data_IF_784592480028
#
_entry.id   IF_784592480028
#
_cell.length_a   1.000
_cell.length_b   1.000
_cell.length_c   1.000
_cell.angle_alpha   90.00
_cell.angle_beta   90.00
_cell.angle_gamma   90.00
#
_symmetry.space_group_name_H-M   'P 1'
#
loop_
_entity.id
_entity.type
_entity.pdbx_description
1 polymer ?
#
# COMPACT_ATOMS: atom_id res chain seq x y z
N UNK A 1 -55.53 44.95 -47.83
CA UNK A 1 -54.20 44.03 -46.80
C UNK A 1 -54.38 43.02 -46.34
N UNK A 2 -53.21 41.98 -47.58
CA UNK A 2 -53.20 40.96 -46.91
C UNK A 2 -51.96 40.53 -46.20
N UNK A 3 -51.49 40.25 -45.22
CA UNK A 3 -50.04 39.48 -44.31
C UNK A 3 -50.26 38.21 -44.86
N UNK A 4 -49.17 38.28 -45.32
CA UNK A 4 -48.47 37.13 -45.08
C UNK A 4 -47.25 36.48 -43.95
N UNK A 5 -48.07 35.76 -43.75
CA UNK A 5 -46.73 34.54 -42.60
C UNK A 5 -45.96 33.94 -43.24
N UNK A 6 -44.56 33.89 -42.55
CA UNK A 6 -43.81 33.52 -42.93
C UNK A 6 -43.25 31.53 -42.78
N UNK A 7 -43.08 30.87 -43.74
CA UNK A 7 -42.49 29.88 -43.42
C UNK A 7 -42.18 29.14 -42.50
N UNK A 8 -42.23 28.08 -41.94
CA UNK A 8 -41.68 27.51 -41.24
C UNK A 8 -40.26 26.75 -41.64
N UNK A 9 -39.44 26.66 -40.83
CA UNK A 9 -37.90 26.41 -41.38
C UNK A 9 -38.08 24.58 -40.94
N UNK A 10 -37.86 24.11 -41.94
CA UNK A 10 -37.79 22.61 -41.52
C UNK A 10 -36.44 22.35 -40.71
N UNK A 11 -36.89 21.76 -39.48
CA UNK A 11 -35.64 21.42 -38.34
C UNK A 11 -35.02 19.95 -38.24
N UNK A 12 -34.40 19.92 -39.36
CA UNK A 12 -33.44 17.98 -39.80
C UNK A 12 -33.16 17.71 -38.21
N UNK A 13 -33.29 16.87 -37.70
CA UNK A 13 -32.77 16.25 -36.23
C UNK A 13 -31.47 15.95 -36.30
N UNK A 14 -30.40 17.25 -35.47
CA UNK A 14 -28.92 16.68 -35.22
C UNK A 14 -28.82 14.77 -34.59
N UNK A 15 -28.60 14.63 -35.57
CA UNK A 15 -28.05 12.87 -35.02
C UNK A 15 -26.65 13.03 -34.01
N UNK A 16 -27.20 12.66 -32.55
CA UNK A 16 -26.26 13.30 -31.71
C UNK A 16 -25.00 12.05 -32.19
N UNK A 17 -23.97 12.16 -32.27
CA UNK A 17 -22.68 11.71 -32.11
C UNK A 17 -22.91 10.76 -30.81
N UNK A 18 -22.93 9.34 -31.24
CA UNK A 18 -22.57 8.25 -30.11
C UNK A 18 -21.17 8.50 -30.03
N UNK A 19 -21.23 8.84 -28.71
CA UNK A 19 -19.35 8.62 -27.98
C UNK A 19 -19.18 7.29 -28.10
N UNK A 20 -17.88 7.16 -28.35
CA UNK A 20 -17.72 4.76 -28.84
C UNK A 20 -17.47 5.43 -27.07
N UNK A 21 -17.53 4.42 -26.30
CA UNK A 21 -17.23 4.05 -25.15
C UNK A 21 -15.88 4.28 -24.77
N UNK A 22 -14.80 5.22 -23.91
CA UNK A 22 -14.01 4.50 -24.02
C UNK A 22 -13.39 3.62 -23.92
N UNK A 23 -12.47 2.91 -24.46
CA UNK A 23 -11.69 1.93 -24.25
C UNK A 23 -11.53 1.48 -22.35
N UNK A 24 -12.32 0.00 -22.39
CA UNK A 24 -11.98 -0.31 -20.99
C UNK A 24 -10.06 -0.26 -20.48
N UNK A 25 -10.42 0.12 -19.52
CA UNK A 25 -9.09 0.65 -18.91
C UNK A 25 -8.57 -1.17 -17.96
N UNK A 26 -7.00 -1.17 -18.38
CA UNK A 26 -6.54 -2.19 -17.54
C UNK A 26 -6.69 -1.98 -16.30
N UNK A 27 -7.22 -3.78 -15.70
CA UNK A 27 -7.48 -3.59 -14.30
C UNK A 27 -6.28 -3.63 -13.01
N UNK A 28 -6.32 -2.19 -12.69
CA UNK A 28 -4.98 -2.31 -11.63
C UNK A 28 -4.98 -4.32 -11.05
N UNK A 29 -3.36 -4.12 -11.30
CA UNK A 29 -2.81 -5.50 -10.52
C UNK A 29 -3.12 -5.34 -8.80
N UNK A 30 -3.73 -6.85 -8.36
CA UNK A 30 -3.61 -6.72 -7.04
C UNK A 30 -2.82 -8.13 -6.72
N UNK A 31 -2.21 -8.06 -5.51
CA UNK A 31 -1.46 -8.87 -4.86
C UNK A 31 -2.02 -9.07 -3.49
N UNK A 32 -2.08 -10.24 -2.77
CA UNK A 32 -2.33 -10.74 -1.66
C UNK A 32 -1.50 -10.26 -0.44
N UNK A 33 -2.00 -10.31 0.51
CA UNK A 33 -1.12 -10.01 2.29
C UNK A 33 -1.17 -10.95 3.13
N UNK A 34 -0.51 -11.43 3.46
CA UNK A 34 -0.14 -12.53 4.67
C UNK A 34 -1.07 -12.20 5.65
N UNK A 35 -0.56 -10.58 6.32
CA UNK A 35 -0.72 -10.25 7.46
C UNK A 35 -2.13 -10.64 8.09
N UNK A 36 -2.96 -11.11 7.43
CA UNK A 36 -4.71 -11.17 7.89
C UNK A 36 -4.30 -12.63 8.31
N UNK A 37 -3.31 -13.62 8.15
CA UNK A 37 -3.61 -14.53 9.23
C UNK A 37 -2.07 -15.00 10.41
N UNK A 38 -1.80 -13.88 10.02
CA UNK A 38 -0.76 -13.36 11.40
C UNK A 38 -0.32 -14.15 12.68
N UNK A 39 -1.64 -14.42 13.42
CA UNK A 39 -2.05 -14.63 14.38
C UNK A 39 -3.23 -16.51 14.28
N UNK A 40 -3.44 -16.35 12.95
CA UNK A 40 -5.01 -17.27 12.61
C UNK A 40 -4.21 -18.66 12.17
N UNK A 41 -3.26 -19.16 11.52
CA UNK A 41 -2.64 -19.32 10.73
C UNK A 41 -1.14 -20.06 10.42
N UNK A 42 -0.42 -20.50 10.23
CA UNK A 42 0.93 -20.52 9.89
C UNK A 42 1.35 -20.40 8.61
N UNK A 43 2.17 -19.34 8.62
CA UNK A 43 2.73 -18.92 6.94
C UNK A 43 2.67 -19.46 5.61
N UNK A 44 2.89 -21.21 5.85
CA UNK A 44 2.54 -21.76 4.90
C UNK A 44 1.13 -21.97 3.88
N UNK A 45 0.55 -22.43 4.91
CA UNK A 45 -1.04 -22.24 4.68
C UNK A 45 -1.62 -20.72 4.43
N UNK A 46 -1.20 -19.36 5.10
CA UNK A 46 -1.44 -18.62 4.51
C UNK A 46 -1.16 -18.26 3.13
N UNK A 47 -0.09 -18.85 2.39
CA UNK A 47 0.44 -18.80 0.92
C UNK A 47 -0.30 -19.50 0.07
N UNK A 48 -0.28 -20.57 0.72
CA UNK A 48 -1.69 -21.58 -0.23
C UNK A 48 -2.83 -21.19 0.11
N UNK A 49 -3.34 -20.47 0.82
CA UNK A 49 -4.73 -20.01 0.52
C UNK A 49 -4.99 -18.96 0.05
N UNK A 50 -3.68 -17.68 -0.22
CA UNK A 50 -3.76 -16.80 -1.64
C UNK A 50 -3.24 -17.21 -2.72
N UNK A 51 -2.60 -18.61 -2.75
CA UNK A 51 -2.61 -18.97 -4.30
C UNK A 51 -4.21 -19.56 -4.65
N UNK A 52 -4.79 -20.49 -3.56
CA UNK A 52 -6.05 -21.03 -4.30
C UNK A 52 -7.37 -19.98 -4.47
N UNK A 53 -6.79 -18.64 -3.61
CA UNK A 53 -8.00 -17.65 -4.36
C UNK A 53 -7.65 -16.79 -5.47
N UNK A 54 -6.13 -17.02 -6.11
CA UNK A 54 -5.80 -16.69 -7.75
C UNK A 54 -5.09 -15.41 -7.57
N UNK A 55 -4.50 -15.23 -6.23
CA UNK A 55 -3.14 -14.67 -6.41
C UNK A 55 -2.06 -15.12 -6.96
N UNK A 56 -0.90 -13.84 -7.48
CA UNK A 56 0.17 -14.55 -8.06
C UNK A 56 1.11 -13.57 -7.36
N UNK A 57 1.02 -12.97 -6.82
CA UNK A 57 1.94 -11.95 -6.06
C UNK A 57 1.16 -11.87 -5.00
N UNK A 58 2.04 -11.50 -3.19
CA UNK A 58 1.87 -11.04 -2.11
C UNK A 58 2.97 -10.20 -1.73
N UNK A 59 2.12 -9.32 -0.83
CA UNK A 59 3.50 -8.90 0.41
C UNK A 59 3.29 -9.75 1.58
N UNK A 60 4.38 -9.63 1.91
CA UNK A 60 5.02 -10.74 3.36
C UNK A 60 4.83 -9.79 4.30
N UNK A 61 4.08 -10.20 5.00
CA UNK A 61 4.27 -9.52 6.77
C UNK A 61 5.48 -10.43 7.34
N UNK A 62 6.45 -9.64 8.22
CA UNK A 62 7.77 -10.00 8.33
C UNK A 62 7.65 -9.78 10.12
N UNK A 63 6.20 -10.52 10.89
CA UNK A 63 6.18 -10.27 12.20
C UNK A 63 6.07 -11.96 12.78
N UNK A 64 6.26 -11.95 13.92
CA UNK A 64 6.49 -12.92 14.86
C UNK A 64 5.18 -13.34 15.03
N UNK A 65 4.21 -14.64 14.81
CA UNK A 65 4.98 -15.70 14.74
C UNK A 65 5.36 -16.32 13.16
N UNK A 66 4.76 -15.59 11.95
CA UNK A 66 5.50 -15.89 10.85
C UNK A 66 6.60 -15.69 10.20
N UNK A 67 7.05 -15.04 10.76
CA UNK A 67 8.55 -14.89 10.44
C UNK A 67 9.23 -13.37 11.06
N UNK A 68 10.46 -13.12 11.30
CA UNK A 68 11.35 -12.73 12.17
C UNK A 68 12.50 -12.65 11.43
N UNK A 69 12.08 -11.32 10.31
CA UNK A 69 13.49 -11.10 9.96
C UNK A 69 14.98 -11.20 10.11
N UNK A 70 15.42 -10.75 11.35
CA UNK A 70 16.77 -10.69 11.86
C UNK A 70 17.28 -11.97 12.56
N UNK A 71 16.31 -12.91 12.62
CA UNK A 71 16.52 -13.99 13.13
C UNK A 71 16.52 -15.53 12.04
N UNK A 72 15.92 -14.90 10.53
CA UNK A 72 15.69 -15.50 9.59
C UNK A 72 16.70 -15.58 8.58
N UNK A 73 17.68 -16.90 8.55
CA UNK A 73 18.92 -17.51 8.00
C UNK A 73 19.39 -17.51 6.48
N UNK A 74 19.94 -17.41 5.83
CA UNK A 74 19.91 -18.09 4.81
C UNK A 74 19.50 -19.36 4.13
N UNK A 75 19.43 -20.21 4.97
CA UNK A 75 18.30 -21.39 4.62
C UNK A 75 17.21 -21.61 4.33
N UNK A 76 16.62 -20.83 5.73
CA UNK A 76 14.97 -20.60 6.01
C UNK A 76 14.93 -19.69 4.88
N UNK A 77 15.10 -18.65 4.11
CA UNK A 77 15.28 -18.07 3.04
C UNK A 77 14.70 -18.52 1.52
N UNK A 78 15.95 -19.37 1.38
CA UNK A 78 16.15 -20.26 0.62
C UNK A 78 14.59 -21.38 0.42
N UNK A 79 14.12 -21.76 1.67
CA UNK A 79 13.27 -22.87 1.46
C UNK A 79 11.91 -22.08 1.85
N UNK A 80 11.97 -21.05 1.90
CA UNK A 80 10.83 -19.66 1.99
C UNK A 80 10.64 -19.76 0.68
N UNK A 81 12.18 -18.96 -0.50
CA UNK A 81 11.86 -18.65 -1.61
C UNK A 81 11.36 -20.19 -2.95
N UNK A 82 11.75 -21.10 -2.25
CA UNK A 82 11.55 -22.74 -3.51
C UNK A 82 10.04 -22.84 -3.06
N UNK A 83 9.51 -22.63 -2.00
CA UNK A 83 7.78 -22.61 -1.36
C UNK A 83 7.43 -22.15 -2.42
N UNK A 84 7.79 -20.46 -1.98
CA UNK A 84 6.56 -19.53 -2.90
C UNK A 84 7.00 -20.29 -4.27
N UNK A 85 7.69 -19.97 -5.04
CA UNK A 85 7.86 -20.42 -6.54
C UNK A 85 7.43 -22.17 -7.18
N UNK A 86 7.61 -22.87 -5.63
CA UNK A 86 6.64 -24.32 -5.80
C UNK A 86 5.15 -24.01 -5.62
N UNK A 87 4.81 -22.68 -5.31
CA UNK A 87 3.21 -22.60 -5.07
C UNK A 87 2.67 -21.96 -6.20
N UNK A 88 3.25 -21.07 -7.27
CA UNK A 88 3.30 -20.01 -8.08
C UNK A 88 3.29 -18.32 -7.57
N UNK A 89 3.53 -18.03 -6.81
CA UNK A 89 3.60 -17.08 -5.99
C UNK A 89 4.88 -16.12 -5.80
N UNK A 90 4.76 -14.96 -6.00
CA UNK A 90 5.49 -13.92 -5.85
C UNK A 90 5.95 -13.10 -4.69
N UNK A 91 6.73 -13.02 -4.47
CA UNK A 91 7.16 -11.31 -3.22
C UNK A 91 6.62 -10.31 -3.84
N UNK A 92 6.22 -9.23 -3.48
CA UNK A 92 5.60 -8.19 -4.17
C UNK A 92 7.02 -6.76 -2.90
N UNK A 93 6.36 -7.01 -1.93
CA UNK A 93 6.85 -6.56 -0.65
C UNK A 93 6.66 -6.98 0.52
N UNK A 94 7.95 -6.39 1.15
CA UNK A 94 7.89 -6.84 2.55
C UNK A 94 7.82 -5.76 2.99
N UNK A 95 6.55 -6.47 4.26
CA UNK A 95 5.85 -5.44 5.21
C UNK A 95 6.65 -5.86 6.97
N UNK A 96 7.56 -5.22 7.31
CA UNK A 96 7.54 -5.19 9.05
C UNK A 96 6.83 -4.80 9.75
N UNK A 97 6.12 -5.69 10.45
CA UNK A 97 5.24 -5.30 11.76
C UNK A 97 6.23 -3.46 12.52
N UNK A 98 5.28 -2.74 12.19
CA UNK A 98 5.55 -1.27 12.73
C UNK A 98 5.32 -0.93 14.19
N UNK A 99 4.79 -2.24 14.98
CA UNK A 99 4.38 -2.36 15.93
C UNK A 99 5.60 -1.99 17.29
N UNK A 100 6.05 -2.51 17.08
CA UNK A 100 7.49 -2.76 17.61
C UNK A 100 8.73 -1.95 17.16
N UNK A 101 8.55 -1.30 15.46
CA UNK A 101 9.85 0.08 14.95
C UNK A 101 9.34 1.32 15.24
N UNK A 102 10.50 2.29 15.57
CA UNK A 102 10.17 3.18 16.05
C UNK A 102 11.46 4.23 15.83
N UNK A 103 12.13 4.78 14.57
CA UNK A 103 12.97 5.31 13.96
C UNK A 103 13.13 6.67 14.61
N UNK A 104 11.70 7.24 14.89
CA UNK A 104 11.59 8.71 15.90
C UNK A 104 11.52 8.66 17.09
N UNK A 105 11.74 7.54 17.62
CA UNK A 105 12.27 7.59 19.35
C UNK A 105 12.92 7.97 19.86
N UNK A 106 12.23 8.56 21.10
CA UNK A 106 13.38 9.61 22.39
C UNK A 106 14.75 8.42 22.09
N UNK A 107 14.29 7.84 22.64
CA UNK A 107 15.00 6.65 23.22
C UNK A 107 15.84 5.79 21.87
N UNK A 108 17.75 6.10 22.26
CA UNK A 108 18.23 5.71 21.31
C UNK A 108 18.07 4.05 20.84
N UNK A 109 18.18 3.51 21.63
CA UNK A 109 18.36 1.86 21.92
C UNK A 109 17.02 1.32 20.67
N UNK A 110 15.72 2.14 20.88
CA UNK A 110 14.79 1.47 20.22
C UNK A 110 15.12 1.67 18.65
N UNK A 111 15.65 3.28 18.64
CA UNK A 111 16.21 3.24 16.96
C UNK A 111 17.16 2.11 16.40
N UNK A 112 18.14 1.84 17.39
CA UNK A 112 19.09 1.25 16.69
C UNK A 112 18.30 -0.11 16.85
N UNK A 113 17.38 -0.86 17.22
CA UNK A 113 16.71 -1.88 17.16
C UNK A 113 15.59 -1.95 16.17
N UNK A 114 15.09 -0.56 15.83
CA UNK A 114 14.54 -0.49 14.58
C UNK A 114 15.01 -0.54 13.40
N UNK A 115 16.54 -0.06 13.07
CA UNK A 115 17.08 0.06 12.28
C UNK A 115 17.87 -1.15 11.65
N UNK A 116 17.59 -1.75 13.05
CA UNK A 116 18.26 -2.93 12.49
C UNK A 116 17.69 -4.16 11.95
N UNK A 117 15.98 -4.24 12.30
CA UNK A 117 15.24 -4.91 12.08
C UNK A 117 15.40 -4.61 10.09
N UNK A 118 14.76 -3.39 10.58
CA UNK A 118 14.36 -2.86 9.01
C UNK A 118 15.87 -3.43 7.46
N UNK A 119 16.89 -2.93 8.17
CA UNK A 119 17.76 -3.66 7.40
C UNK A 119 17.63 -4.79 7.37
N UNK A 120 17.68 -5.75 8.06
CA UNK A 120 17.84 -6.81 8.16
C UNK A 120 16.23 -7.42 6.73
N UNK A 121 15.15 -6.66 6.86
CA UNK A 121 13.53 -6.67 5.99
C UNK A 121 13.82 -6.27 4.93
N UNK A 122 15.54 -5.05 4.34
CA UNK A 122 15.69 -4.82 3.02
C UNK A 122 16.42 -5.80 2.29
N UNK A 123 17.32 -6.80 3.32
CA UNK A 123 18.16 -7.68 3.08
C UNK A 123 17.20 -9.15 2.73
N UNK A 124 16.03 -9.24 3.56
CA UNK A 124 15.00 -10.29 2.88
C UNK A 124 14.54 -10.19 1.77
N UNK A 125 14.21 -8.65 1.27
CA UNK A 125 13.29 -8.57 0.15
C UNK A 125 14.36 -8.70 -0.82
N UNK A 126 15.25 -8.45 -0.81
CA UNK A 126 16.40 -8.98 -1.84
C UNK A 126 16.66 -10.24 -2.11
N UNK A 127 16.85 -11.10 -0.86
CA UNK A 127 16.70 -12.68 -1.22
C UNK A 127 15.13 -13.10 -1.58
N UNK A 128 14.37 -12.25 -1.34
CA UNK A 128 13.00 -13.22 -2.25
C UNK A 128 12.81 -12.75 -3.43
N UNK A 129 13.58 -11.30 -3.84
CA UNK A 129 13.27 -11.02 -5.33
C UNK A 129 11.88 -10.12 -5.00
N UNK A 130 11.87 -9.64 -4.20
CA UNK A 130 10.77 -8.78 -3.59
C UNK A 130 11.32 -7.12 -4.31
N UNK A 131 10.85 -6.12 -4.72
CA UNK A 131 11.14 -4.59 -4.65
C UNK A 131 10.84 -3.53 -3.59
N UNK A 132 9.71 -4.16 -2.87
CA UNK A 132 9.30 -2.81 -2.18
C UNK A 132 9.55 -3.39 -0.37
N UNK A 133 9.99 -2.84 0.20
CA UNK A 133 10.27 -2.29 2.00
C UNK A 133 8.94 -1.52 1.86
N UNK A 134 7.68 -1.69 3.09
CA UNK A 134 6.97 -1.19 3.64
C UNK A 134 7.62 -0.34 4.41
N UNK A 135 7.72 0.49 5.12
CA UNK A 135 8.13 1.47 6.47
C UNK A 135 7.37 2.43 6.82
N UNK A 136 6.75 2.54 7.87
CA UNK A 136 6.24 3.38 8.99
C UNK A 136 7.24 3.23 9.89
N UNK A 137 7.70 4.53 9.81
CA UNK A 137 8.89 5.27 10.37
C UNK A 137 8.79 5.48 11.81
N UNK A 138 7.82 5.03 12.55
CA UNK A 138 6.97 5.32 13.60
C UNK A 138 6.71 6.04 14.77
N UNK A 139 6.19 6.11 15.51
CA UNK A 139 5.00 7.11 16.72
C UNK A 139 5.51 8.59 16.89
N UNK A 140 4.50 9.51 17.11
CA UNK A 140 5.06 10.35 17.74
C UNK A 140 4.37 9.85 19.88
N UNK A 141 4.62 10.75 20.31
CA UNK A 141 4.34 10.56 21.89
C UNK A 141 2.96 11.62 21.90
N UNK A 142 1.96 11.10 21.87
CA UNK A 142 0.60 11.81 22.24
C UNK A 142 0.86 12.67 23.20
N UNK A 143 0.73 12.60 24.31
CA UNK A 143 1.35 13.86 25.58
C UNK A 143 2.06 14.72 25.25
N UNK A 144 3.20 14.75 24.84
CA UNK A 144 4.73 15.26 24.66
C UNK A 144 5.55 14.95 23.43
N UNK A 145 4.95 15.38 22.18
CA UNK A 145 5.47 14.62 21.09
C UNK A 145 6.77 15.63 21.22
N UNK A 146 8.14 14.88 20.71
CA UNK A 146 9.39 16.38 20.42
C UNK A 146 9.02 17.10 19.07
N UNK A 147 9.89 18.31 19.51
CA UNK A 147 9.41 19.09 18.23
C UNK A 147 9.82 18.69 17.07
N UNK A 148 9.29 19.43 16.22
CA UNK A 148 9.06 19.16 15.04
C UNK A 148 10.50 19.16 13.68
N UNK A 149 11.48 19.71 14.54
CA UNK A 149 13.16 19.91 13.58
C UNK A 149 14.14 18.73 14.13
N UNK A 150 13.66 18.36 15.66
CA UNK A 150 14.77 17.18 16.06
C UNK A 150 14.19 15.84 15.86
N UNK A 151 12.58 15.75 16.00
CA UNK A 151 12.17 14.95 15.32
C UNK A 151 12.26 14.19 13.99
N UNK A 152 12.72 15.47 13.46
CA UNK A 152 13.02 15.34 11.44
C UNK A 152 14.38 14.89 11.58
N UNK A 153 15.60 15.42 12.31
CA UNK A 153 16.79 15.05 12.71
C UNK A 153 17.16 13.99 12.98
N UNK A 154 16.19 13.11 13.60
CA UNK A 154 16.00 11.82 14.39
C UNK A 154 15.92 10.60 12.98
N UNK A 155 14.94 11.12 12.17
CA UNK A 155 14.55 10.49 11.12
C UNK A 155 14.94 10.33 10.19
N UNK A 156 15.75 11.58 9.95
CA UNK A 156 16.57 11.32 8.64
C UNK A 156 17.99 10.71 8.92
N UNK A 157 18.24 10.55 10.46
CA UNK A 157 19.91 10.04 11.19
C UNK A 157 19.24 8.36 10.44
N UNK A 158 18.30 7.76 10.97
CA UNK A 158 17.72 6.37 10.78
C UNK A 158 17.45 5.86 9.04
N UNK A 159 16.86 7.26 8.70
CA UNK A 159 16.57 6.42 6.78
C UNK A 159 18.32 6.53 6.08
N UNK A 160 18.94 7.02 6.65
CA UNK A 160 20.23 7.43 5.56
C UNK A 160 21.09 5.85 5.56
N UNK A 161 20.74 5.28 7.08
CA UNK A 161 21.47 3.94 6.71
C UNK A 161 20.29 3.02 6.26
N UNK A 162 18.97 2.95 6.02
CA UNK A 162 18.23 2.45 5.37
C UNK A 162 18.33 2.55 3.71
N UNK A 163 18.52 4.29 2.90
CA UNK A 163 18.61 4.05 2.23
C UNK A 163 19.59 3.54 1.28
N UNK A 164 21.08 3.81 2.09
CA UNK A 164 22.18 3.04 1.83
C UNK A 164 22.11 1.54 1.62
N UNK A 165 21.65 1.20 2.17
CA UNK A 165 21.43 -0.30 2.40
C UNK A 165 20.37 -0.97 1.17
N UNK A 166 19.52 -0.07 0.83
CA UNK A 166 18.63 -0.34 0.24
C UNK A 166 18.90 0.07 -1.33
N UNK A 167 19.99 0.89 -1.63
CA UNK A 167 20.69 1.70 -3.09
C UNK A 167 21.41 0.22 -3.36
N UNK A 168 22.39 -0.53 -2.28
CA UNK A 168 23.24 -1.38 -2.25
C UNK A 168 22.61 -2.41 -2.98
N UNK A 169 21.66 -3.01 -2.14
CA UNK A 169 20.74 -4.29 -2.83
C UNK A 169 19.62 -3.91 -3.49
N UNK A 170 19.39 -2.44 -4.50
CA UNK A 170 18.33 -2.15 -5.69
C UNK A 170 17.11 -2.27 -4.93
N UNK A 171 16.76 -2.17 -3.77
CA UNK A 171 15.55 -1.99 -3.29
C UNK A 171 14.95 -0.89 -3.08
N UNK A 172 13.59 -0.53 -2.96
CA UNK A 172 12.69 0.46 -2.95
C UNK A 172 12.24 0.42 -1.18
N UNK A 173 12.89 1.76 -0.47
CA UNK A 173 11.61 1.68 0.57
C UNK A 173 10.78 2.70 0.38
N UNK A 174 9.49 2.15 0.57
CA UNK A 174 8.08 2.75 0.22
C UNK A 174 7.36 2.99 1.88
N UNK A 175 7.58 5.01 2.21
CA UNK A 175 7.05 5.12 3.57
C UNK A 175 5.73 5.50 3.12
N UNK A 176 5.31 4.71 4.24
CA UNK A 176 3.66 4.59 4.24
C UNK A 176 2.71 5.94 5.59
N UNK A 177 1.68 5.76 5.12
CA UNK A 177 0.51 6.67 5.84
C UNK A 177 -0.02 6.37 6.85
N UNK A 178 0.35 6.34 8.11
CA UNK A 178 -0.50 5.86 9.31
C UNK A 178 -0.90 6.72 10.07
N UNK A 179 -2.41 7.15 10.65
CA UNK A 179 -3.00 7.75 11.34
C UNK A 179 -2.25 7.77 12.76
N UNK A 180 -2.17 7.18 13.11
CA UNK A 180 -0.88 6.85 14.53
C UNK A 180 0.65 6.95 14.36
N UNK A 181 0.96 7.24 13.20
CA UNK A 181 2.65 7.46 12.74
C UNK A 181 2.62 8.48 13.08
N UNK A 182 4.17 8.86 13.15
CA UNK A 182 4.96 10.00 12.12
C UNK A 182 4.55 10.86 11.17
N UNK A 183 4.07 10.36 10.27
CA UNK A 183 3.98 10.51 8.63
C UNK A 183 2.71 10.03 8.17
N UNK A 184 1.34 11.01 8.89
CA UNK A 184 -0.23 10.58 8.97
C UNK A 184 -0.49 11.08 7.33
N UNK A 185 -0.27 11.82 6.99
CA UNK A 185 -1.07 12.57 5.34
C UNK A 185 0.01 12.55 4.11
N UNK A 186 -0.26 12.05 3.13
CA UNK A 186 0.80 11.89 1.74
C UNK A 186 1.21 13.49 1.90
N UNK A 187 1.17 14.46 2.35
CA UNK A 187 1.75 15.46 2.07
C UNK A 187 2.71 15.35 3.31
N UNK A 188 3.14 14.89 4.38
CA UNK A 188 3.88 14.71 5.23
C UNK A 188 5.04 13.83 4.44
N UNK A 189 4.52 12.44 3.56
CA UNK A 189 5.54 11.85 2.85
C UNK A 189 5.85 12.51 1.36
N UNK A 190 5.46 13.25 1.05
CA UNK A 190 5.88 13.93 -0.14
C UNK A 190 7.33 14.85 0.15
N UNK A 191 7.11 15.72 1.57
CA UNK A 191 7.96 16.22 1.66
C UNK A 191 9.30 15.18 2.33
N UNK A 192 8.98 14.23 2.88
CA UNK A 192 10.63 13.76 3.50
C UNK A 192 10.72 13.35 1.78
N UNK A 193 10.11 12.51 0.80
CA UNK A 193 10.69 11.84 -0.37
C UNK A 193 11.47 13.02 -1.33
N UNK A 194 10.79 14.01 -1.26
CA UNK A 194 11.53 15.04 -2.15
C UNK A 194 12.81 16.29 -1.45
N UNK A 195 12.72 15.91 -0.25
CA UNK A 195 14.03 16.35 0.51
C UNK A 195 15.17 15.76 0.51
N UNK A 196 14.85 14.18 0.43
CA UNK A 196 15.96 13.20 -0.05
C UNK A 196 15.80 12.81 -1.47
N UNK A 197 15.36 13.15 -2.42
CA UNK A 197 16.11 12.57 -3.71
C UNK A 197 16.47 11.69 -4.24
N UNK A 198 16.59 10.40 -3.07
CA UNK A 198 17.26 9.23 -3.65
C UNK A 198 15.82 8.14 -4.44
N UNK A 199 16.01 7.45 -5.77
CA UNK A 199 15.20 6.92 -6.33
C UNK A 199 14.81 5.57 -5.52
N UNK A 200 15.16 5.46 -4.11
CA UNK A 200 14.85 4.19 -3.86
C UNK A 200 14.38 4.55 -2.62
N UNK A 201 13.89 5.94 -2.74
CA UNK A 201 12.99 6.58 -0.87
C UNK A 201 11.49 6.76 -1.81
N UNK A 202 10.36 6.06 -1.63
CA UNK A 202 9.27 6.19 -2.25
C UNK A 202 8.04 6.09 -1.06
N UNK A 203 6.66 6.31 -1.69
CA UNK A 203 5.46 6.38 -1.12
C UNK A 203 4.68 5.02 -1.51
N UNK A 204 4.47 4.33 0.00
CA UNK A 204 3.30 3.07 0.25
C UNK A 204 1.85 4.42 0.70
N UNK A 205 0.96 4.40 -0.56
CA UNK A 205 -0.32 4.83 -0.07
C UNK A 205 -1.30 4.10 0.60
N UNK A 206 -1.85 3.67 1.58
CA UNK A 206 -3.14 3.32 2.42
C UNK A 206 -4.44 4.03 2.27
N UNK A 207 -5.17 3.50 1.52
CA UNK A 207 -6.48 4.08 1.59
C UNK A 207 -7.10 3.93 2.83
N UNK A 208 -6.86 2.54 3.68
CA UNK A 208 -7.64 2.65 5.08
C UNK A 208 -7.33 3.48 6.05
N UNK A 209 -6.03 3.99 6.02
CA UNK A 209 -4.90 4.45 7.16
C UNK A 209 -5.17 6.22 6.36
N UNK A 210 -5.94 6.38 5.66
CA UNK A 210 -6.04 7.78 4.96
C UNK A 210 -7.73 8.65 5.22
N UNK A 211 -8.63 7.48 5.25
CA UNK A 211 -9.48 8.09 5.10
C UNK A 211 -10.12 8.70 6.41
N UNK A 212 -9.44 8.49 7.36
CA UNK A 212 -10.02 9.39 9.26
C UNK A 212 -9.41 10.58 8.72
N UNK A 213 -8.02 10.80 8.19
CA UNK A 213 -7.67 12.17 8.24
C UNK A 213 -7.56 12.82 6.77
N UNK A 214 -7.69 12.17 5.60
CA UNK A 214 -7.78 12.86 4.35
C UNK A 214 -8.77 12.27 3.44
N UNK A 215 -9.01 13.56 2.17
CA UNK A 215 -9.79 12.91 0.90
C UNK A 215 -8.33 11.40 0.48
N UNK A 216 -8.55 10.07 0.61
CA UNK A 216 -8.03 9.43 -0.02
C UNK A 216 -7.51 9.41 -1.54
N UNK A 217 -8.40 10.01 -2.33
CA UNK A 217 -8.35 9.99 -3.93
C UNK A 217 -7.59 11.78 -4.09
N UNK A 218 -7.57 12.55 -3.61
CA UNK A 218 -6.49 14.08 -3.18
C UNK A 218 -5.52 13.33 -2.75
N UNK A 219 -5.17 12.33 -1.79
CA UNK A 219 -3.97 12.31 -1.13
C UNK A 219 -3.07 11.30 -2.08
N UNK A 220 -3.69 10.24 -3.06
CA UNK A 220 -2.90 10.05 -4.42
C UNK A 220 -2.36 10.66 -5.34
N UNK A 221 -3.51 11.81 -5.58
CA UNK A 221 -2.91 13.09 -6.35
C UNK A 221 -1.69 13.87 -6.06
N UNK A 222 -1.76 13.95 -4.66
CA UNK A 222 -0.42 14.58 -3.89
C UNK A 222 0.77 13.99 -3.80
N UNK A 223 0.71 12.51 -3.81
CA UNK A 223 1.95 11.34 -4.11
C UNK A 223 2.04 11.32 -4.89
N UNK A 224 1.36 11.65 -6.53
CA UNK A 224 1.95 11.27 -7.77
C UNK A 224 2.68 10.32 -8.12
N UNK A 225 4.30 11.22 -8.75
CA UNK A 225 5.49 10.21 -8.97
C UNK A 225 6.04 9.68 -8.36
N UNK A 226 5.68 10.29 -7.05
CA UNK A 226 6.76 9.39 -6.09
C UNK A 226 5.65 8.26 -5.41
N UNK A 227 4.12 7.93 -6.05
CA UNK A 227 3.78 6.53 -5.55
C UNK A 227 4.48 5.47 -6.02
N UNK A 228 4.83 4.40 -5.22
CA UNK A 228 5.81 3.33 -5.60
C UNK A 228 4.47 1.89 -5.20
N UNK A 229 3.29 2.09 -4.27
CA UNK A 229 2.70 1.04 -3.99
C UNK A 229 1.56 1.78 -3.10
N UNK A 230 0.32 0.82 -3.26
CA UNK A 230 -1.01 0.89 -2.97
C UNK A 230 -1.46 0.34 -2.16
N UNK A 231 -1.93 0.15 -0.32
CA UNK A 231 -2.85 -0.69 0.24
C UNK A 231 -3.77 -0.45 0.12
N UNK A 232 -4.97 -1.31 -0.16
CA UNK A 232 -6.37 -1.52 -0.39
C UNK A 232 -6.78 -2.29 0.66
N UNK A 233 -7.82 -1.47 1.37
CA UNK A 233 -8.67 -2.70 2.35
C UNK A 233 -9.78 -1.17 2.75
N UNK A 234 -11.02 -2.06 3.27
CA UNK A 234 -12.13 -1.04 3.68
C UNK A 234 -12.05 -0.90 5.26
N UNK A 235 -12.60 0.39 5.86
CA UNK A 235 -12.23 1.00 6.92
C UNK A 235 -13.44 2.26 6.99
N UNK A 236 -13.86 2.78 8.06
CA UNK A 236 -14.90 4.00 8.07
C UNK A 236 -14.24 4.93 8.99
N UNK A 237 -14.39 6.16 8.48
CA UNK A 237 -13.65 7.07 8.57
C UNK A 237 -13.61 7.72 10.23
N UNK A 238 -14.61 6.99 10.66
CA UNK A 238 -14.92 7.11 12.36
C UNK A 238 -14.20 6.08 13.14
N UNK A 239 -13.69 5.30 12.22
CA UNK A 239 -13.53 3.64 12.97
C UNK A 239 -12.28 3.16 12.25
N UNK A 240 -10.87 3.41 12.49
CA UNK A 240 -10.09 2.85 11.58
C UNK A 240 -9.72 1.60 12.20
N UNK A 241 -9.87 0.82 10.66
CA UNK A 241 -9.65 -0.54 10.30
C UNK A 241 -9.02 -1.10 8.73
N UNK A 242 -9.07 -2.53 8.97
CA UNK A 242 -8.24 -3.08 7.81
C UNK A 242 -9.56 -4.29 7.41
N UNK A 243 -10.98 -4.13 7.15
CA UNK A 243 -12.02 -5.04 6.96
C UNK A 243 -12.11 -5.15 5.11
N UNK A 244 -13.07 -6.91 5.32
CA UNK A 244 -13.67 -7.05 4.08
C UNK A 244 -13.95 -5.84 3.39
N UNK A 245 -13.59 -5.67 2.03
CA UNK A 245 -14.24 -4.92 0.87
C UNK A 245 -15.66 -4.74 0.90
N UNK A 246 -16.16 -3.33 0.63
CA UNK A 246 -17.29 -3.14 0.52
C UNK A 246 -18.29 -3.65 2.02
N UNK A 247 -17.62 -3.49 3.30
CA UNK A 247 -17.91 -3.64 4.58
C UNK A 247 -18.05 -2.03 5.58
N UNK A 248 -16.92 -1.00 4.86
CA UNK A 248 -16.79 0.04 5.07
C UNK A 248 -17.41 1.35 4.40
N UNK A 249 -16.55 2.20 4.44
CA UNK A 249 -16.63 3.61 3.85
C UNK A 249 -16.02 4.12 2.69
N UNK A 250 -14.72 3.41 2.15
CA UNK A 250 -13.77 3.50 0.72
C UNK A 250 -14.61 3.34 -0.19
N UNK A 251 -14.71 4.44 -1.15
CA UNK A 251 -14.74 5.06 -2.35
C UNK A 251 -13.55 4.07 -3.34
N UNK A 252 -13.48 2.56 -3.23
CA UNK A 252 -12.82 1.84 -4.17
C UNK A 252 -13.28 2.65 -5.42
N UNK A 253 -13.87 2.70 -6.34
CA UNK A 253 -14.02 3.17 -7.93
C UNK A 253 -13.02 4.65 -7.81
N UNK A 254 -13.56 5.42 -6.79
CA UNK A 254 -12.73 6.90 -7.05
C UNK A 254 -11.67 6.78 -6.17
N UNK A 255 -10.68 5.55 -5.64
CA UNK A 255 -9.28 5.56 -5.42
C UNK A 255 -8.83 5.04 -6.90
N UNK A 256 -9.16 3.83 -6.92
CA UNK A 256 -9.03 3.10 -8.51
C UNK A 256 -8.87 4.62 -9.78
N UNK A 257 -9.77 5.23 -10.02
CA UNK A 257 -9.62 6.66 -10.54
C UNK A 257 -8.49 7.58 -10.26
N UNK A 258 -8.20 8.15 -9.32
CA UNK A 258 -7.27 8.80 -8.85
C UNK A 258 -5.61 7.94 -9.18
N UNK A 259 -5.85 6.98 -8.69
CA UNK A 259 -4.52 6.46 -9.36
C UNK A 259 -4.13 6.06 -10.92
N UNK A 260 -5.34 5.80 -11.16
CA UNK A 260 -5.08 6.28 -12.93
C UNK A 260 -5.17 7.45 -13.40
N UNK A 261 -5.52 8.45 -12.65
CA UNK A 261 -4.88 10.12 -13.17
C UNK A 261 -3.73 10.64 -13.04
N UNK A 262 -3.20 9.51 -12.20
CA UNK A 262 -1.30 9.68 -11.57
C UNK A 262 -0.58 9.01 -12.50
N UNK A 263 -1.03 7.85 -13.01
CA UNK A 263 -0.48 6.84 -14.45
C UNK A 263 0.21 5.89 -13.87
N UNK A 264 -0.23 5.82 -12.27
CA UNK A 264 -0.01 4.73 -11.29
C UNK A 264 -0.15 3.02 -12.03
N UNK A 265 1.31 2.86 -12.15
CA UNK A 265 1.59 1.53 -12.81
C UNK A 265 1.96 0.23 -11.76
N UNK A 266 2.41 0.59 -10.43
CA UNK A 266 3.19 0.16 -9.28
C UNK A 266 2.02 -1.26 -9.44
N UNK A 267 2.55 -1.80 -7.83
CA UNK A 267 1.43 -3.06 -7.51
C UNK A 267 0.61 -2.47 -6.63
N UNK A 268 -0.53 -2.84 -6.15
CA UNK A 268 -1.58 -2.99 -5.21
C UNK A 268 -1.57 -3.94 -4.32
N UNK A 269 -1.84 -3.90 -3.14
CA UNK A 269 -1.82 -4.84 -1.95
C UNK A 269 -3.28 -5.08 -1.33
N UNK A 270 -4.09 -6.08 -1.34
CA UNK A 270 -5.03 -6.43 -0.27
C UNK A 270 -4.80 -6.82 0.97
N UNK A 271 -4.62 -5.36 1.70
CA UNK A 271 -4.66 -5.85 3.43
C UNK A 271 -5.66 -5.99 4.07
N UNK A 272 -6.00 -7.19 4.36
CA UNK A 272 -7.40 -7.50 5.28
C UNK A 272 -6.52 -7.76 6.67
N UNK A 273 -6.48 -6.89 7.38
CA UNK A 273 -6.42 -7.39 9.00
C UNK A 273 -7.46 -6.60 9.87
N UNK A 274 -8.33 -7.99 10.36
CA UNK A 274 -8.99 -7.66 11.92
C UNK A 274 -9.43 -9.09 12.19
N UNK A 275 -8.56 -9.68 12.59
CA UNK A 275 -8.54 -10.47 13.36
C UNK A 275 -9.26 -12.07 13.21
N UNK A 276 -10.50 -11.95 11.53
CA UNK A 276 -10.91 -13.07 11.42
C UNK A 276 -10.43 -13.90 10.04
N UNK A 277 -10.08 -15.13 10.01
CA UNK A 277 -9.83 -15.69 9.41
C UNK A 277 -10.45 -14.81 7.73
N UNK A 278 -9.37 -14.34 6.52
CA UNK A 278 -9.79 -14.27 5.57
C UNK A 278 -10.04 -14.75 4.41
N UNK A 279 -9.72 -16.50 4.70
CA UNK A 279 -10.38 -17.02 3.70
C UNK A 279 -11.38 -17.19 2.97
N UNK A 280 -12.30 -17.55 3.66
CA UNK A 280 -14.00 -17.60 3.13
C UNK A 280 -14.20 -16.65 2.62
N UNK A 281 -14.11 -15.18 3.12
CA UNK A 281 -14.64 -13.88 2.75
C UNK A 281 -13.70 -13.40 1.53
N UNK A 282 -12.54 -14.01 1.36
CA UNK A 282 -11.93 -13.36 -0.02
C UNK A 282 -12.65 -13.27 -1.15
N UNK A 283 -13.29 -14.30 -1.41
CA UNK A 283 -14.25 -14.62 -2.91
C UNK A 283 -15.21 -13.18 -3.33
N UNK A 284 -16.08 -12.51 -2.44
CA UNK A 284 -16.64 -11.39 -2.10
C UNK A 284 -15.82 -10.64 -1.86
N UNK A 285 -14.86 -10.07 -1.12
CA UNK A 285 -14.24 -9.11 -1.13
C UNK A 285 -13.66 -8.53 -2.82
N UNK A 286 -13.21 -9.39 -2.78
CA UNK A 286 -12.42 -9.97 -4.78
C UNK A 286 -13.59 -9.70 -5.59
N UNK A 287 -15.05 -10.17 -5.18
CA UNK A 287 -15.52 -9.50 -6.31
C UNK A 287 -16.03 -8.12 -6.40
N UNK A 288 -16.09 -7.34 -4.68
CA UNK A 288 -16.29 -5.84 -4.81
C UNK A 288 -15.16 -5.31 -5.29
N UNK A 289 -13.89 -5.88 -5.09
CA UNK A 289 -13.04 -4.67 -5.94
C UNK A 289 -12.72 -4.75 -7.23
N UNK A 290 -13.22 -6.04 -7.84
CA UNK A 290 -13.01 -6.67 -9.12
C UNK A 290 -13.96 -5.36 -9.95
N UNK A 291 -15.34 -5.23 -9.39
CA UNK A 291 -16.35 -3.81 -9.97
C UNK A 291 -15.52 -2.80 -9.51
N UNK A 292 -14.74 -2.09 -8.89
CA UNK A 292 -14.29 -1.28 -8.99
C UNK A 292 -12.48 -0.99 -9.77
N UNK A 293 -12.33 -2.24 -10.28
CA UNK A 293 -11.02 -2.19 -11.49
C UNK A 293 -9.59 -2.76 -11.03
N UNK A 294 -9.73 -3.68 -9.86
CA UNK A 294 -9.06 -4.43 -9.25
C UNK A 294 -9.08 -5.74 -10.18
N UNK A 295 -7.68 -6.72 -10.25
CA UNK A 295 -7.85 -8.08 -10.53
C UNK A 295 -5.97 -9.06 -10.05
N UNK A 296 -6.42 -9.77 -9.11
CA UNK A 296 -5.80 -10.77 -8.26
C UNK A 296 -4.29 -11.05 -9.44
#
# INVERSE_FOLDING_TARGET
>A
MTQHLPEAADASPVRGRMTEPAPARPALPLSGCSFGWLHLAPLADALRALARQGFRSLELTTAPPHLFAPAFGPYERRELAATLAGIGLRVVSVNPSFADINLVSTNPEIREVSERQLIANIELAADLGARYVVVIPGRRHALAPAPGPAAQAVLDAGLAALVARAEALGITIALENSPYGYLGRSSDLVQIVERWRSPRLRITYDVANALAIEDPAEGVRQAGEYLALAHVSDTWASKWAHTSAGTGEVDFGGFARALAEIGFTGPTVYELVDGVDPEPRLPADLAVLAAAGWAP
#
